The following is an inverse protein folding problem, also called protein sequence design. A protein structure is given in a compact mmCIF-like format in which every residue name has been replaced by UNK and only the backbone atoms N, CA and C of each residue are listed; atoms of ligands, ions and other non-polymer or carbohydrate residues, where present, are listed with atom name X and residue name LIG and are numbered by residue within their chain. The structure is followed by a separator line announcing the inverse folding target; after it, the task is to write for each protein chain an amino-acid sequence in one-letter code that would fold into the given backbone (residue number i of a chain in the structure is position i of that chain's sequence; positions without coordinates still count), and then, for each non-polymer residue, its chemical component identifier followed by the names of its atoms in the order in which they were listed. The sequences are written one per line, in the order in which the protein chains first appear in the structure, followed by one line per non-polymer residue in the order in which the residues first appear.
data_IF_574697208594
#
_entry.id   IF_574697208594
#
_cell.length_a   1.000
_cell.length_b   1.000
_cell.length_c   1.000
_cell.angle_alpha   90.00
_cell.angle_beta   90.00
_cell.angle_gamma   90.00
#
_symmetry.space_group_name_H-M   'P 1'
#
loop_
_entity.id
_entity.type
_entity.pdbx_description
1 polymer ?
#
# COMPACT_ATOMS: atom_id res chain seq x y z
N UNK A 1 -27.16 -2.57 5.94
CA UNK A 1 -26.89 -1.68 6.12
C UNK A 1 -25.61 -0.80 6.95
N UNK A 2 -24.10 -0.70 6.66
CA UNK A 2 -23.53 0.26 7.57
C UNK A 2 -24.17 1.39 8.37
N UNK A 3 -23.76 1.24 9.61
CA UNK A 3 -24.66 2.16 10.21
C UNK A 3 -23.29 3.63 10.08
N UNK A 4 -22.06 3.54 9.69
CA UNK A 4 -21.28 4.27 10.28
C UNK A 4 -20.67 5.11 11.06
N UNK A 5 -20.87 4.42 11.89
CA UNK A 5 -20.64 5.21 13.40
C UNK A 5 -19.44 4.19 14.04
N UNK A 6 -19.13 4.85 14.74
CA UNK A 6 -17.82 4.11 15.76
C UNK A 6 -18.37 3.18 16.65
N UNK A 7 -17.81 2.21 16.89
CA UNK A 7 -18.17 1.13 18.25
C UNK A 7 -17.51 1.67 19.36
N UNK A 8 -16.49 1.95 19.26
CA UNK A 8 -15.71 2.65 20.58
C UNK A 8 -14.89 3.25 19.99
N UNK A 9 -14.58 4.44 20.95
CA UNK A 9 -12.93 5.60 20.64
C UNK A 9 -12.55 5.44 21.97
N UNK A 10 -10.75 5.32 21.87
CA UNK A 10 -10.25 5.42 23.17
C UNK A 10 -8.82 6.60 23.01
N UNK A 11 -8.73 7.12 23.99
CA UNK A 11 -7.73 7.84 24.38
C UNK A 11 -6.36 6.94 24.68
N UNK A 12 -5.69 6.11 23.17
CA UNK A 12 -4.94 5.19 23.79
C UNK A 12 -3.23 5.75 23.47
N UNK A 13 -3.03 6.86 23.40
CA UNK A 13 -1.35 7.60 23.62
C UNK A 13 -1.23 8.81 23.54
N UNK A 14 -0.57 9.59 24.28
CA UNK A 14 -0.13 11.15 24.69
C UNK A 14 -0.22 11.63 23.66
N UNK A 15 1.20 10.92 22.67
CA UNK A 15 1.40 11.48 21.55
C UNK A 15 0.93 10.54 20.28
N UNK A 16 1.03 10.98 18.83
CA UNK A 16 0.58 10.76 17.72
C UNK A 16 0.75 8.95 17.88
N UNK A 17 -0.39 8.50 17.15
CA UNK A 17 -0.61 6.78 16.96
C UNK A 17 -0.45 6.43 15.43
N UNK A 18 1.03 6.16 15.50
CA UNK A 18 1.89 6.09 14.26
C UNK A 18 1.31 4.86 13.71
N UNK A 19 1.05 3.79 13.91
CA UNK A 19 1.00 2.99 12.91
C UNK A 19 -0.62 1.89 14.17
N UNK A 20 -1.42 1.55 13.45
CA UNK A 20 -2.67 0.76 13.71
C UNK A 20 -2.51 -0.33 13.17
N UNK A 21 -3.17 -1.93 13.88
CA UNK A 21 -3.02 -3.04 12.98
C UNK A 21 -3.98 -3.37 14.07
N UNK A 22 -5.25 -4.53 13.19
CA UNK A 22 -6.06 -5.51 13.55
C UNK A 22 -5.39 -6.72 13.17
N UNK A 23 -5.59 -7.74 14.84
CA UNK A 23 -4.59 -9.35 15.04
C UNK A 23 -6.02 -9.77 15.55
N UNK A 24 -5.39 -11.02 15.59
CA UNK A 24 -6.09 -12.20 16.01
C UNK A 24 -4.84 -12.73 17.11
N UNK A 25 -5.33 -12.17 18.29
CA UNK A 25 -3.92 -12.80 19.37
C UNK A 25 -3.98 -14.06 19.85
N UNK A 26 -3.55 -15.20 19.57
CA UNK A 26 -3.39 -16.71 20.22
C UNK A 26 -2.55 -16.36 21.26
N UNK A 27 -3.06 -16.32 22.54
CA UNK A 27 -2.32 -16.63 24.04
C UNK A 27 -2.60 -17.74 24.35
N UNK A 28 -1.56 -18.16 25.04
CA UNK A 28 -1.22 -20.06 25.45
C UNK A 28 -2.25 -20.25 26.98
N UNK A 29 -2.76 -19.36 27.28
CA UNK A 29 -3.33 -19.47 28.82
C UNK A 29 -5.48 -19.15 27.74
N UNK A 30 -5.50 -18.76 27.13
CA UNK A 30 -6.86 -18.66 27.00
C UNK A 30 -7.21 -18.37 25.67
N UNK A 31 -8.31 -19.36 24.58
CA UNK A 31 -8.81 -18.79 23.47
C UNK A 31 -9.56 -17.35 23.56
N UNK A 32 -9.29 -16.45 22.46
CA UNK A 32 -10.14 -15.66 22.68
C UNK A 32 -11.36 -15.81 22.00
N UNK A 33 -12.18 -14.99 22.85
CA UNK A 33 -13.75 -15.18 21.95
C UNK A 33 -13.66 -14.17 20.32
N UNK A 34 -13.14 -14.61 19.31
CA UNK A 34 -13.07 -13.84 18.14
C UNK A 34 -14.37 -13.33 17.23
N UNK A 35 -15.61 -14.08 17.58
CA UNK A 35 -16.74 -13.72 17.06
C UNK A 35 -17.46 -12.77 18.24
N UNK A 36 -17.00 -12.44 19.43
CA UNK A 36 -17.94 -11.45 20.00
C UNK A 36 -16.53 -9.92 20.57
N UNK A 37 -15.42 -9.92 19.99
CA UNK A 37 -14.09 -9.53 20.40
C UNK A 37 -13.47 -9.28 19.35
N UNK A 38 -13.19 -7.87 18.86
CA UNK A 38 -12.34 -7.88 18.08
C UNK A 38 -10.62 -6.91 18.72
N UNK A 39 -9.62 -7.59 18.04
CA UNK A 39 -8.80 -7.12 18.82
C UNK A 39 -7.87 -6.16 17.70
N UNK A 40 -7.07 -4.85 18.73
CA UNK A 40 -6.35 -4.29 17.81
C UNK A 40 -4.78 -3.70 18.59
N UNK A 41 -4.16 -3.31 17.88
CA UNK A 41 -2.90 -3.28 17.91
C UNK A 41 -2.12 -1.66 17.92
N UNK A 42 -1.79 -0.66 18.47
CA UNK A 42 -1.53 0.82 18.13
C UNK A 42 -0.39 0.59 18.61
N UNK A 43 0.70 1.69 18.05
CA UNK A 43 1.84 2.25 18.42
C UNK A 43 2.12 3.36 18.48
N UNK A 44 2.41 3.80 19.26
CA UNK A 44 3.09 5.42 19.42
C UNK A 44 4.33 5.25 19.48
N UNK A 45 4.63 7.54 18.94
CA UNK A 45 5.91 7.93 19.47
C UNK A 45 6.21 7.93 20.44
N UNK A 46 5.55 7.25 21.77
CA UNK A 46 5.74 7.74 23.36
C UNK A 46 6.32 6.16 23.92
N UNK A 47 6.76 5.63 22.96
CA UNK A 47 7.26 4.29 23.35
C UNK A 47 6.67 3.30 23.56
N UNK A 48 5.20 3.49 23.49
CA UNK A 48 4.53 2.30 23.96
C UNK A 48 3.83 1.78 22.50
N UNK A 49 3.36 0.23 23.08
CA UNK A 49 2.54 -0.34 21.71
C UNK A 49 1.51 -0.82 22.71
N UNK A 50 0.03 -0.63 22.53
CA UNK A 50 -1.09 -0.79 23.56
C UNK A 50 -1.82 -2.16 22.60
N UNK A 51 -2.75 -3.36 23.05
CA UNK A 51 -3.36 -4.27 22.66
C UNK A 51 -4.99 -3.68 23.08
N UNK A 52 -5.48 -3.69 22.56
CA UNK A 52 -6.94 -3.79 22.47
C UNK A 52 -7.70 -4.81 22.56
N UNK A 53 -9.03 -4.74 23.04
CA UNK A 53 -10.33 -5.23 23.18
C UNK A 53 -11.27 -4.42 22.55
N UNK A 54 -12.08 -4.97 21.49
CA UNK A 54 -13.44 -4.24 21.21
C UNK A 54 -14.82 -5.48 21.03
N UNK A 55 -15.63 -4.72 21.98
CA UNK A 55 -16.68 -5.99 21.90
C UNK A 55 -17.60 -5.30 20.54
N UNK A 56 -17.73 -6.20 19.80
CA UNK A 56 -18.56 -6.45 19.00
C UNK A 56 -19.97 -7.31 18.46
N UNK A 57 -21.12 -6.63 18.27
CA UNK A 57 -22.23 -7.41 18.37
C UNK A 57 -22.40 -8.19 16.49
N UNK A 58 -21.06 -8.52 16.07
CA UNK A 58 -21.39 -9.58 14.65
C UNK A 58 -22.65 -11.11 14.91
N UNK A 59 -22.32 -11.33 16.10
CA UNK A 59 -23.40 -12.82 16.47
C UNK A 59 -23.82 -12.47 17.82
N UNK A 60 -25.36 -13.08 17.62
CA UNK A 60 -26.42 -13.07 19.02
C UNK A 60 -26.07 -14.21 19.82
N UNK A 61 -25.22 -15.27 19.23
CA UNK A 61 -25.28 -16.31 20.10
C UNK A 61 -24.85 -16.34 21.57
N UNK A 62 -24.19 -15.24 21.97
CA UNK A 62 -23.79 -15.29 23.55
C UNK A 62 -24.97 -13.63 23.59
N UNK A 63 -26.09 -13.81 24.13
CA UNK A 63 -27.44 -12.63 24.85
C UNK A 63 -26.58 -13.51 26.11
N UNK A 64 -25.57 -12.83 27.00
CA UNK A 64 -25.58 -12.84 28.94
C UNK A 64 -27.29 -13.24 29.31
N UNK A 65 -27.59 -14.47 29.21
CA UNK A 65 -28.69 -14.74 30.19
C UNK A 65 -28.27 -14.48 31.73
N UNK A 66 -29.00 -13.97 31.90
CA UNK A 66 -28.89 -13.35 33.95
C UNK A 66 -28.17 -13.98 34.28
N UNK A 67 -27.36 -12.88 35.08
CA UNK A 67 -26.36 -13.64 36.59
C UNK A 67 -25.64 -14.09 36.16
N UNK A 68 -24.18 -13.57 35.18
CA UNK A 68 -22.59 -14.09 35.77
C UNK A 68 -21.90 -12.84 35.40
N UNK A 69 -21.27 -12.22 36.54
CA UNK A 69 -19.87 -11.43 36.45
C UNK A 69 -19.00 -11.24 35.89
N UNK A 70 -19.11 -11.96 34.36
CA UNK A 70 -17.90 -11.98 33.36
C UNK A 70 -17.90 -11.02 33.18
N UNK A 71 -16.98 -10.20 33.59
CA UNK A 71 -16.23 -8.49 33.38
C UNK A 71 -15.97 -8.84 31.75
N UNK A 72 -17.05 -7.65 30.84
CA UNK A 72 -16.59 -7.37 29.53
C UNK A 72 -15.46 -6.98 29.38
N UNK A 73 -14.27 -7.26 29.86
CA UNK A 73 -12.73 -6.52 29.47
C UNK A 73 -12.70 -5.97 28.07
N UNK A 74 -13.36 -4.82 28.34
CA UNK A 74 -13.53 -3.93 27.12
C UNK A 74 -11.97 -2.90 27.42
N UNK A 75 -11.31 -2.67 26.07
CA UNK A 75 -10.15 -1.71 26.73
C UNK A 75 -8.64 -2.29 26.50
N UNK A 76 -7.92 -1.72 27.38
CA UNK A 76 -6.76 -2.43 27.54
C UNK A 76 -6.78 -3.64 27.94
N UNK A 77 -6.02 -4.42 27.06
CA UNK A 77 -5.58 -6.09 27.52
C UNK A 77 -4.16 -5.87 27.95
N UNK A 78 -3.46 -5.28 27.09
CA UNK A 78 -1.55 -5.47 27.70
C UNK A 78 -0.99 -3.96 26.95
N UNK A 79 0.13 -3.57 27.80
CA UNK A 79 0.93 -2.34 27.27
C UNK A 79 2.53 -3.55 27.16
N UNK A 80 3.17 -3.18 26.06
CA UNK A 80 4.56 -3.31 25.60
C UNK A 80 5.47 -2.07 25.58
N UNK A 81 6.83 -1.85 26.43
CA UNK A 81 7.13 -0.59 26.04
C UNK A 81 8.61 -1.16 25.79
N UNK A 82 8.89 -0.19 25.13
CA UNK A 82 9.96 -0.17 23.84
C UNK A 82 10.81 1.11 24.49
N UNK A 83 11.99 1.00 24.19
CA UNK A 83 13.04 1.72 24.74
C UNK A 83 13.28 3.29 23.64
N UNK A 84 12.24 2.82 22.28
CA UNK A 84 12.87 3.75 21.08
C UNK A 84 11.47 4.18 20.92
N UNK A 85 11.04 5.37 20.38
CA UNK A 85 9.71 5.72 19.39
C UNK A 85 9.12 4.40 18.65
N UNK A 86 8.52 3.98 18.20
CA UNK A 86 7.64 3.12 16.75
C UNK A 86 7.20 4.42 15.91
N UNK A 87 7.17 3.96 14.84
CA UNK A 87 6.60 4.19 13.55
C UNK A 87 5.43 3.49 12.83
N UNK A 88 5.88 2.18 12.80
CA UNK A 88 5.23 1.63 11.99
C UNK A 88 4.81 0.24 12.73
N UNK A 89 3.75 -0.17 12.83
CA UNK A 89 3.81 -1.89 13.01
C UNK A 89 2.41 -2.53 11.84
N UNK A 90 2.83 -4.01 11.94
CA UNK A 90 1.96 -4.69 11.30
C UNK A 90 1.96 -6.01 12.13
N UNK A 91 0.76 -6.80 12.01
CA UNK A 91 0.54 -8.13 12.37
C UNK A 91 0.86 -9.45 11.63
N UNK A 92 1.07 -10.08 12.32
CA UNK A 92 1.39 -11.46 11.32
C UNK A 92 0.23 -12.27 11.51
N UNK A 93 -0.55 -12.90 10.08
CA UNK A 93 -1.33 -13.53 10.25
C UNK A 93 -2.06 -14.42 11.06
N UNK A 94 -1.26 -15.44 11.17
CA UNK A 94 -1.23 -16.72 11.73
C UNK A 94 -0.84 -16.86 13.36
N UNK A 95 0.45 -16.44 13.57
CA UNK A 95 1.26 -16.99 14.67
C UNK A 95 0.89 -14.78 15.81
N UNK A 96 0.66 -15.43 16.73
CA UNK A 96 0.53 -14.12 17.49
C UNK A 96 1.60 -13.23 17.39
N UNK A 97 2.44 -13.06 16.53
CA UNK A 97 3.57 -12.12 16.38
C UNK A 97 3.35 -10.58 15.86
N UNK A 98 4.28 -10.12 15.71
CA UNK A 98 3.93 -8.73 15.28
C UNK A 98 5.11 -8.03 15.41
N UNK A 99 5.29 -7.18 14.17
CA UNK A 99 6.80 -6.08 14.04
C UNK A 99 6.30 -4.62 14.34
N UNK A 100 6.94 -4.42 15.09
CA UNK A 100 7.20 -2.50 14.89
C UNK A 100 8.40 -2.26 14.24
N UNK A 101 8.21 -1.02 13.45
CA UNK A 101 9.25 -0.25 12.91
C UNK A 101 9.52 0.97 14.11
N UNK A 102 10.47 1.71 13.91
CA UNK A 102 11.12 2.78 14.54
C UNK A 102 12.55 2.80 13.94
N UNK A 103 12.93 3.01 15.26
CA UNK A 103 14.73 3.15 15.65
C UNK A 103 15.31 2.03 14.90
N UNK A 104 14.47 0.44 15.22
CA UNK A 104 15.13 -0.54 14.77
C UNK A 104 13.90 -1.15 14.36
N UNK A 105 13.79 -2.39 13.92
CA UNK A 105 12.80 -3.11 13.73
C UNK A 105 12.97 -4.50 14.64
N UNK A 106 11.74 -4.22 15.42
CA UNK A 106 11.71 -5.64 16.38
C UNK A 106 10.45 -6.48 16.03
N UNK A 107 10.66 -7.54 16.32
CA UNK A 107 10.10 -8.53 16.59
C UNK A 107 9.13 -8.82 17.76
N UNK A 108 7.95 -8.55 17.63
CA UNK A 108 7.52 -9.14 19.16
C UNK A 108 6.04 -10.68 19.27
N UNK A 109 6.17 -10.99 20.42
CA UNK A 109 5.09 -11.90 20.66
C UNK A 109 4.09 -11.37 21.75
N UNK A 110 2.77 -11.81 21.37
CA UNK A 110 1.61 -11.08 21.84
C UNK A 110 1.66 -11.66 23.51
N UNK A 111 2.40 -12.73 23.80
CA UNK A 111 2.46 -13.31 25.07
C UNK A 111 3.34 -12.98 25.96
N UNK A 112 4.44 -11.82 25.34
CA UNK A 112 5.61 -11.52 25.58
C UNK A 112 5.89 -9.85 26.07
N UNK A 113 6.26 -9.24 27.35
CA UNK A 113 6.58 -7.95 27.04
C UNK A 113 7.75 -7.69 26.48
N UNK A 114 8.81 -8.50 26.32
CA UNK A 114 9.80 -7.60 25.75
C UNK A 114 10.17 -8.45 24.14
N UNK A 115 10.75 -7.58 23.45
CA UNK A 115 10.79 -7.67 21.53
C UNK A 115 11.50 -9.08 21.82
N UNK A 116 11.31 -10.21 20.96
CA UNK A 116 11.27 -11.35 20.44
C UNK A 116 12.86 -11.51 19.76
N UNK A 117 13.42 -10.15 18.78
CA UNK A 117 13.97 -10.30 18.21
C UNK A 117 14.40 -9.28 17.29
N UNK A 118 15.53 -8.51 16.99
CA UNK A 118 16.02 -7.66 16.79
C UNK A 118 16.24 -8.02 14.75
N UNK A 119 15.98 -7.13 13.65
CA UNK A 119 16.25 -7.40 12.61
C UNK A 119 16.74 -6.30 12.00
N UNK A 120 17.08 -5.62 12.57
CA UNK A 120 17.89 -4.65 11.83
C UNK A 120 19.25 -4.79 10.91
N UNK A 121 18.94 -4.42 9.63
CA UNK A 121 20.13 -4.61 9.13
C UNK A 121 21.31 -3.85 9.45
N UNK A 122 21.38 -2.58 9.51
CA UNK A 122 22.24 -1.29 9.97
C UNK A 122 21.47 -0.31 11.29
N UNK A 123 22.12 0.86 11.77
CA UNK A 123 21.71 2.07 12.36
C UNK A 123 20.98 2.98 11.82
N UNK A 124 19.57 2.37 10.76
CA UNK A 124 18.60 3.01 10.12
C UNK A 124 17.48 2.74 11.02
N UNK A 125 16.84 4.02 10.65
CA UNK A 125 15.13 4.05 11.36
C UNK A 125 14.09 4.01 9.91
N UNK A 126 13.24 2.63 10.62
CA UNK A 126 12.62 2.13 9.48
C UNK A 126 10.97 2.90 10.34
N UNK A 127 10.48 3.59 8.83
CA UNK A 127 9.27 3.82 8.28
C UNK A 127 8.12 2.86 8.48
N UNK A 128 8.19 2.38 7.80
CA UNK A 128 6.67 1.38 7.50
C UNK A 128 7.53 -0.01 7.54
N UNK A 129 6.50 -1.24 7.75
CA UNK A 129 6.46 -2.19 7.81
C UNK A 129 4.82 -2.93 8.00
N UNK A 130 5.26 -4.01 6.72
CA UNK A 130 3.93 -4.96 6.24
C UNK A 130 4.50 -6.41 6.02
N UNK A 131 3.84 -6.90 6.20
CA UNK A 131 4.04 -8.72 5.84
C UNK A 131 3.65 -8.80 5.12
N UNK A 132 3.72 -9.80 4.49
CA UNK A 132 2.74 -10.30 3.41
C UNK A 132 1.63 -11.34 3.47
N UNK A 133 0.92 -11.31 3.09
CA UNK A 133 -0.87 -11.75 3.07
C UNK A 133 -0.54 -13.39 2.81
N UNK A 134 -0.03 -13.94 2.29
CA UNK A 134 0.18 -15.36 1.73
C UNK A 134 1.39 -16.40 2.39
N UNK A 135 2.35 -15.54 1.71
CA UNK A 135 3.86 -16.32 2.65
C UNK A 135 4.07 -15.42 4.10
N UNK A 136 3.45 -15.75 4.98
CA UNK A 136 3.24 -15.30 6.12
C UNK A 136 4.48 -14.59 6.36
N UNK A 137 6.14 -15.53 6.91
CA UNK A 137 6.94 -14.97 7.14
C UNK A 137 7.90 -14.07 6.46
N UNK A 138 7.28 -13.99 5.39
CA UNK A 138 8.18 -12.23 4.56
C UNK A 138 7.58 -11.17 5.28
N UNK A 139 8.67 -10.48 5.32
CA UNK A 139 8.35 -8.83 5.50
C UNK A 139 8.72 -8.02 4.86
N UNK A 140 8.48 -6.95 4.66
CA UNK A 140 8.92 -5.67 4.39
C UNK A 140 8.61 -4.52 4.73
N UNK A 141 10.20 -4.13 5.38
CA UNK A 141 10.19 -3.05 5.38
C UNK A 141 10.67 -1.44 4.86
N UNK A 142 10.14 -0.33 4.89
CA UNK A 142 10.85 1.01 4.44
C UNK A 142 11.86 1.68 5.33
N UNK A 143 13.11 2.16 4.83
CA UNK A 143 13.83 2.75 5.61
C UNK A 143 13.91 3.99 5.22
N UNK A 144 14.12 5.32 6.32
CA UNK A 144 14.44 7.00 6.01
C UNK A 144 16.02 6.89 5.16
N UNK A 145 16.22 6.09 5.02
CA UNK A 145 17.69 6.21 4.16
C UNK A 145 17.33 5.73 2.21
N UNK A 146 16.19 5.82 1.97
CA UNK A 146 15.64 5.45 0.75
C UNK A 146 15.83 3.89 0.43
N UNK A 147 15.88 3.34 1.30
CA UNK A 147 15.81 1.75 1.35
C UNK A 147 14.69 0.85 1.54
N UNK A 148 14.81 -0.31 0.90
CA UNK A 148 13.17 -1.12 0.95
C UNK A 148 14.18 -2.59 1.42
N UNK A 149 13.85 -2.74 2.35
CA UNK A 149 14.71 -4.45 3.17
C UNK A 149 13.60 -5.25 3.26
N UNK A 150 13.98 -6.36 3.02
CA UNK A 150 12.89 -7.15 3.31
C UNK A 150 13.85 -8.67 4.04
N UNK A 151 12.52 -9.26 4.86
CA UNK A 151 13.21 -10.09 5.92
C UNK A 151 12.33 -11.67 5.58
N UNK A 152 13.26 -12.73 6.20
CA UNK A 152 12.57 -13.70 6.55
C UNK A 152 12.88 -14.05 7.89
N UNK A 153 11.35 -14.34 8.58
CA UNK A 153 10.84 -14.25 9.38
C UNK A 153 11.28 -15.75 10.55
N UNK A 154 11.76 -16.89 9.27
CA UNK A 154 12.22 -18.46 9.36
C UNK A 154 13.55 -18.49 9.52
N UNK A 155 14.13 -17.63 8.81
CA UNK A 155 15.79 -17.84 8.99
C UNK A 155 15.87 -16.43 10.25
N UNK A 156 15.13 -15.56 10.72
CA UNK A 156 15.13 -14.92 11.64
C UNK A 156 16.18 -13.73 11.17
N UNK A 157 16.33 -13.24 10.06
CA UNK A 157 17.33 -12.42 9.31
C UNK A 157 16.71 -11.55 7.74
N UNK A 158 17.46 -10.46 7.67
CA UNK A 158 16.96 -9.75 6.72
C UNK A 158 17.63 -10.24 5.51
N UNK A 159 16.76 -10.55 4.61
CA UNK A 159 17.55 -11.46 3.05
C UNK A 159 17.96 -10.40 2.39
N UNK A 160 17.26 -9.12 1.67
CA UNK A 160 17.66 -8.21 0.26
C UNK A 160 17.47 -6.58 0.93
N UNK A 161 18.17 -5.74 0.74
CA UNK A 161 18.29 -4.40 0.29
C UNK A 161 18.66 -3.70 -0.92
N UNK A 162 17.41 -2.63 -1.19
CA UNK A 162 17.63 -1.98 -2.27
C UNK A 162 17.40 -0.39 -1.70
N UNK A 163 18.69 0.32 -2.18
CA UNK A 163 18.43 1.64 -2.52
C UNK A 163 17.85 2.41 -3.18
N UNK A 164 16.36 3.56 -3.27
CA UNK A 164 16.12 3.77 -4.23
C UNK A 164 16.52 5.93 -4.31
N UNK A 165 16.72 5.99 -5.61
CA UNK A 165 16.06 7.81 -5.64
C UNK A 165 15.93 8.61 -4.04
N UNK A 166 15.23 8.24 -3.90
CA UNK A 166 14.07 8.89 -3.02
C UNK A 166 13.01 7.77 -2.50
N UNK A 167 12.98 8.73 -0.83
CA UNK A 167 12.54 7.90 0.54
C UNK A 167 10.71 7.11 0.04
N UNK A 168 10.58 6.48 0.19
CA UNK A 168 9.04 5.50 0.43
C UNK A 168 8.77 5.57 1.12
N UNK A 169 7.15 5.62 1.22
CA UNK A 169 6.39 6.17 2.34
C UNK A 169 5.73 4.67 2.82
N UNK A 170 4.88 4.24 2.20
CA UNK A 170 4.64 3.09 2.17
C UNK A 170 4.48 1.87 1.21
N UNK A 171 4.70 0.44 2.23
CA UNK A 171 4.71 -0.77 0.75
C UNK A 171 2.98 -1.21 0.82
N UNK A 172 2.97 -2.24 0.26
CA UNK A 172 2.04 -3.05 -0.11
C UNK A 172 2.11 -4.58 -0.69
N UNK A 173 2.06 -5.58 -0.12
CA UNK A 173 2.16 -6.51 -0.82
C UNK A 173 0.57 -7.08 -1.80
N UNK A 174 0.41 -7.58 -3.16
CA UNK A 174 -0.53 -8.08 -3.32
C UNK A 174 -1.13 -9.53 -2.82
N UNK A 175 -1.84 -9.56 -2.37
CA UNK A 175 -2.84 -10.80 -1.39
C UNK A 175 -2.88 -11.96 -2.60
N UNK A 176 -3.30 -11.69 -4.21
CA UNK A 176 -3.52 -12.49 -4.83
C UNK A 176 -1.66 -13.17 -5.25
N UNK A 177 -1.15 -12.23 -5.38
CA UNK A 177 0.47 -12.64 -5.85
C UNK A 177 1.63 -12.79 -5.09
N UNK A 178 2.00 -13.55 -4.23
CA UNK A 178 2.62 -13.36 -2.81
C UNK A 178 4.14 -12.82 -3.04
N UNK A 179 4.46 -12.93 -4.12
CA UNK A 179 5.88 -12.34 -4.26
C UNK A 179 5.81 -10.54 -5.30
N UNK A 180 4.92 -10.36 -5.40
CA UNK A 180 4.87 -9.08 -5.94
C UNK A 180 3.99 -8.03 -4.89
N UNK A 181 4.44 -6.65 -4.90
CA UNK A 181 4.42 -5.75 -3.80
C UNK A 181 4.81 -4.19 -4.50
N UNK A 182 3.89 -3.64 -4.40
CA UNK A 182 3.58 -2.07 -4.65
C UNK A 182 4.29 -1.43 -3.84
N UNK A 183 4.91 -0.09 -4.15
CA UNK A 183 5.52 0.84 -2.90
C UNK A 183 5.28 2.24 -3.44
N UNK A 184 4.65 2.94 -2.21
CA UNK A 184 4.66 4.71 -2.72
C UNK A 184 5.73 5.18 -2.39
N UNK A 185 6.51 5.94 -3.33
CA UNK A 185 7.46 6.42 -3.22
C UNK A 185 6.84 8.52 -3.23
N UNK A 186 8.32 9.09 -2.57
CA UNK A 186 8.10 10.82 -2.56
C UNK A 186 7.98 11.08 -3.74
N UNK A 187 9.06 10.35 -4.92
CA UNK A 187 8.99 10.94 -6.64
C UNK A 187 7.86 10.62 -7.05
N UNK A 188 6.84 11.41 -6.93
CA UNK A 188 5.03 11.03 -7.57
C UNK A 188 4.82 9.92 -7.82
N UNK A 189 5.05 8.92 -7.44
CA UNK A 189 5.26 7.38 -8.12
C UNK A 189 4.79 6.76 -7.31
N UNK A 190 4.44 5.37 -7.82
CA UNK A 190 4.37 4.58 -7.81
C UNK A 190 5.06 3.15 -7.88
N UNK A 191 5.58 2.03 -7.44
CA UNK A 191 6.84 1.52 -8.09
C UNK A 191 6.18 -0.10 -7.75
N UNK A 192 5.86 -1.23 -8.62
CA UNK A 192 5.59 -2.57 -8.65
C UNK A 192 6.27 -3.13 -8.50
N UNK A 193 6.90 -4.31 -7.60
CA UNK A 193 7.90 -4.88 -7.58
C UNK A 193 8.25 -6.72 -7.78
N UNK A 194 8.72 -7.51 -8.08
CA UNK A 194 9.16 -8.57 -8.15
C UNK A 194 9.76 -9.15 -6.27
N UNK A 195 9.86 -9.70 -5.74
CA UNK A 195 10.62 -9.71 -4.65
C UNK A 195 11.69 -10.40 -5.15
N UNK A 196 11.62 -11.33 -6.28
CA UNK A 196 12.96 -11.99 -6.51
C UNK A 196 14.32 -11.17 -7.35
N UNK A 197 13.79 -10.38 -8.24
CA UNK A 197 14.09 -9.71 -9.04
C UNK A 197 13.74 -8.55 -8.75
N UNK A 198 14.65 -7.47 -7.35
CA UNK A 198 14.08 -6.09 -7.31
C UNK A 198 15.56 -5.29 -7.87
N UNK A 199 15.80 -5.51 -9.43
CA UNK A 199 16.88 -4.70 -9.96
C UNK A 199 16.46 -4.12 -11.19
N UNK A 200 14.52 -4.01 -11.38
CA UNK A 200 13.71 -3.27 -11.82
C UNK A 200 12.38 -3.49 -10.95
N UNK A 201 11.43 -2.87 -11.56
CA UNK A 201 10.32 -2.41 -11.44
C UNK A 201 9.81 -3.22 -12.71
N UNK A 202 8.28 -4.12 -12.21
CA UNK A 202 7.63 -4.65 -13.10
C UNK A 202 6.53 -3.55 -14.03
N UNK A 203 6.18 -2.66 -13.10
CA UNK A 203 5.50 -1.32 -13.68
C UNK A 203 5.67 0.21 -12.52
N UNK A 204 5.31 1.30 -13.31
CA UNK A 204 5.94 2.44 -12.91
C UNK A 204 4.24 2.83 -12.73
N UNK A 205 3.30 2.90 -12.10
CA UNK A 205 2.39 3.88 -11.40
C UNK A 205 2.55 5.26 -11.65
N UNK A 206 2.25 6.06 -12.61
CA UNK A 206 2.58 7.96 -12.81
C UNK A 206 0.94 8.48 -12.89
N UNK A 207 1.09 9.71 -12.29
CA UNK A 207 0.18 10.43 -13.09
C UNK A 207 -0.28 11.60 -11.73
N UNK A 208 0.28 11.02 -10.08
CA UNK A 208 0.83 11.81 -9.66
C UNK A 208 1.35 13.08 -9.78
N UNK A 209 1.01 14.42 -8.73
CA UNK A 209 1.67 15.46 -9.49
C UNK A 209 2.72 15.61 -7.68
N UNK A 210 2.46 15.33 -6.33
CA UNK A 210 2.84 15.53 -5.41
C UNK A 210 3.49 13.47 -5.12
N UNK A 211 3.81 13.93 -3.76
CA UNK A 211 4.64 12.91 -3.01
C UNK A 211 3.38 11.46 -2.61
N UNK A 212 3.89 10.06 -2.84
CA UNK A 212 2.76 9.42 -2.91
C UNK A 212 2.39 9.04 -1.40
N UNK A 213 1.71 9.13 -0.66
CA UNK A 213 2.07 8.52 0.98
C UNK A 213 1.66 7.63 1.23
N UNK A 214 0.43 7.05 0.51
CA UNK A 214 0.13 5.32 0.82
C UNK A 214 -0.26 4.23 -0.41
N UNK A 215 -0.32 3.59 -0.24
CA UNK A 215 -0.29 2.85 -0.92
C UNK A 215 -1.77 1.03 -1.04
N UNK A 216 -2.41 0.98 -1.59
CA UNK A 216 -2.85 -0.53 -1.10
C UNK A 216 -3.95 -1.47 -2.63
N UNK A 217 -3.64 -2.38 -2.04
CA UNK A 217 -4.27 -4.09 -3.18
C UNK A 217 -5.67 -3.75 -3.13
N UNK A 218 -6.05 -3.96 -3.66
CA UNK A 218 -7.80 -4.73 -4.18
C UNK A 218 -7.05 -5.92 -3.87
N UNK A 219 -8.21 -6.42 -3.04
CA UNK A 219 -8.29 -8.03 -2.53
C UNK A 219 -8.29 -8.91 -3.88
N UNK A 220 -8.51 -8.53 -4.88
CA UNK A 220 -8.43 -9.33 -6.27
C UNK A 220 -7.61 -9.02 -6.81
N UNK A 221 -6.50 -8.49 -6.36
CA UNK A 221 -4.79 -8.50 -6.90
C UNK A 221 -5.03 -7.60 -8.32
N UNK A 222 -5.91 -6.80 -8.74
CA UNK A 222 -5.95 -6.35 -9.78
C UNK A 222 -5.38 -4.93 -9.89
N UNK A 223 -6.07 -4.24 -8.74
CA UNK A 223 -6.15 -3.17 -8.76
C UNK A 223 -5.39 -2.76 -7.74
N UNK A 224 -4.73 -1.41 -7.96
CA UNK A 224 -4.36 -0.41 -6.69
C UNK A 224 -4.63 0.66 -6.66
N UNK A 225 -4.90 1.13 -4.96
CA UNK A 225 -5.40 2.53 -5.08
C UNK A 225 -3.94 3.37 -4.31
N UNK A 226 -3.94 4.58 -4.74
CA UNK A 226 -2.98 5.35 -4.05
C UNK A 226 -3.69 6.82 -3.48
N UNK A 227 -3.12 7.07 -2.65
CA UNK A 227 -2.98 8.43 -1.65
C UNK A 227 -2.16 9.10 -1.56
N UNK A 228 -2.46 10.46 -2.05
CA UNK A 228 -1.32 11.33 -2.84
C UNK A 228 -1.26 12.72 -1.91
N UNK A 229 -0.45 12.92 -1.21
CA UNK A 229 -0.16 14.46 -0.69
C UNK A 229 -0.67 16.06 -1.93
N UNK A 230 -1.14 15.80 -2.97
CA UNK A 230 -1.36 16.53 -3.95
C UNK A 230 -3.12 16.54 -3.57
N UNK A 231 -3.54 15.87 -2.51
CA UNK A 231 -5.23 15.97 -2.21
C UNK A 231 -5.88 15.36 -3.15
N UNK A 232 -5.62 14.18 -3.86
CA UNK A 232 -6.44 13.18 -4.40
C UNK A 232 -5.84 11.53 -4.16
N UNK A 233 -7.02 11.14 -4.61
CA UNK A 233 -6.61 9.74 -4.80
C UNK A 233 -6.69 9.09 -6.10
N UNK A 234 -6.02 8.06 -6.78
CA UNK A 234 -5.99 7.68 -8.17
C UNK A 234 -5.80 6.05 -7.88
N UNK A 235 -6.60 5.37 -8.82
CA UNK A 235 -7.02 4.54 -8.35
C UNK A 235 -5.88 3.84 -10.06
N UNK A 236 -5.31 2.30 -9.83
CA UNK A 236 -4.78 1.87 -11.07
C UNK A 236 -4.99 0.74 -11.46
N UNK A 237 -4.82 0.06 -12.51
CA UNK A 237 -4.83 -1.63 -12.83
C UNK A 237 -3.43 -1.63 -12.83
N UNK A 238 -3.37 -2.80 -11.97
CA UNK A 238 -1.62 -3.42 -11.87
C UNK A 238 -1.14 -3.62 -13.61
N UNK A 239 -1.90 -3.75 -14.68
CA UNK A 239 -1.22 -4.10 -16.28
C UNK A 239 -1.01 -2.41 -16.93
N UNK A 240 -1.66 -1.77 -15.68
CA UNK A 240 -1.01 -0.67 -16.97
C UNK A 240 -0.80 0.99 -15.89
N UNK A 241 0.28 1.31 -16.25
CA UNK A 241 1.29 2.54 -15.50
C UNK A 241 0.67 3.78 -15.51
N UNK A 242 -0.94 3.51 -15.74
CA UNK A 242 -1.34 5.21 -15.37
C UNK A 242 -2.87 5.43 -14.91
N UNK A 243 -3.19 5.76 -14.24
CA UNK A 243 -4.37 5.86 -13.44
C UNK A 243 -6.31 5.59 -14.61
N UNK A 244 -6.36 5.03 -13.63
CA UNK A 244 -8.08 4.66 -14.21
C UNK A 244 -9.11 5.59 -13.79
N UNK A 245 -8.86 6.08 -12.81
CA UNK A 245 -9.29 7.26 -12.04
C UNK A 245 -9.25 8.13 -10.98
N UNK A 246 -9.27 9.40 -10.84
CA UNK A 246 -9.04 10.67 -9.79
C UNK A 246 -10.12 10.49 -9.01
N UNK A 247 -10.19 10.68 -7.68
CA UNK A 247 -10.74 11.05 -6.74
C UNK A 247 -10.38 12.47 -6.13
N UNK A 248 -11.18 13.15 -5.70
CA UNK A 248 -10.90 14.47 -5.21
C UNK A 248 -12.28 15.38 -4.57
N UNK A 249 -11.98 16.07 -3.95
CA UNK A 249 -12.92 17.19 -3.51
C UNK A 249 -12.87 18.08 -2.52
N UNK A 250 -13.11 19.46 -2.87
CA UNK A 250 -12.84 20.50 -2.40
C UNK A 250 -12.44 20.65 -0.99
N UNK A 251 -13.26 19.84 0.07
CA UNK A 251 -13.20 19.86 1.38
C UNK A 251 -11.46 18.94 2.08
N UNK A 252 -11.54 17.94 1.39
CA UNK A 252 -10.23 17.09 1.15
C UNK A 252 -8.87 17.50 1.30
N UNK A 253 -7.70 17.30 2.00
CA UNK A 253 -7.02 18.41 2.06
C UNK A 253 -5.65 17.17 1.59
N UNK A 254 -4.52 16.87 2.41
CA UNK A 254 -3.77 15.83 2.19
C UNK A 254 -4.18 14.30 2.87
N UNK A 255 -4.01 13.43 1.65
CA UNK A 255 -4.94 12.02 1.79
C UNK A 255 -3.35 10.93 2.60
N UNK A 256 -3.36 11.05 3.64
CA UNK A 256 -2.20 10.23 4.11
C UNK A 256 -2.70 8.60 3.97
N UNK A 257 -3.37 8.37 4.39
CA UNK A 257 -4.15 6.56 4.34
C UNK A 257 -4.75 6.35 3.32
N UNK A 258 -4.72 5.06 2.71
CA UNK A 258 -5.73 4.87 1.84
C UNK A 258 -6.00 3.59 1.82
N UNK A 259 -7.13 2.46 2.11
CA UNK A 259 -7.25 0.91 2.12
C UNK A 259 -8.62 0.81 1.34
N UNK A 260 -8.26 -0.51 0.74
CA UNK A 260 -9.54 -0.85 -0.12
C UNK A 260 -10.30 -2.12 0.81
N UNK A 261 -11.75 -2.08 1.20
CA UNK A 261 -12.49 -2.71 1.65
C UNK A 261 -11.89 -3.91 1.28
N UNK A 262 -12.32 -5.34 2.24
CA UNK A 262 -12.27 -6.72 1.32
C UNK A 262 -13.18 -7.61 0.88
N UNK A 263 -14.39 -6.39 0.80
CA UNK A 263 -15.14 -6.41 -0.57
C UNK A 263 -14.65 -6.22 -2.06
N UNK A 264 -13.62 -5.90 -2.30
CA UNK A 264 -12.95 -4.65 -3.36
C UNK A 264 -13.66 -3.67 -4.21
N UNK A 265 -14.80 -3.59 -3.48
CA UNK A 265 -16.10 -2.37 -4.10
C UNK A 265 -16.13 -0.96 -3.14
N UNK A 266 -15.45 -0.69 -2.25
CA UNK A 266 -14.88 0.42 -1.34
C UNK A 266 -13.78 0.87 -1.55
N UNK A 267 -13.21 2.12 -1.38
CA UNK A 267 -11.92 2.43 -0.57
C UNK A 267 -11.95 3.40 -0.13
N UNK A 268 -11.68 3.58 1.36
CA UNK A 268 -11.36 3.91 2.43
C UNK A 268 -10.31 4.90 2.45
N UNK A 269 -10.74 6.24 2.57
CA UNK A 269 -9.33 7.13 2.37
C UNK A 269 -9.02 7.98 3.56
N UNK A 270 -8.64 8.27 4.68
CA UNK A 270 -7.85 9.08 5.62
C UNK A 270 -6.99 9.96 5.30
N UNK A 271 -7.90 11.49 5.61
CA UNK A 271 -6.99 12.87 5.37
C UNK A 271 -6.57 13.29 6.27
N UNK A 272 -5.98 14.58 6.38
CA UNK A 272 -5.45 15.08 7.27
C UNK A 272 -6.47 16.32 7.73
N UNK A 273 -7.03 16.38 7.78
CA UNK A 273 -9.12 17.53 7.98
C UNK A 273 -9.39 16.58 8.47
N UNK A 274 -9.03 15.03 9.32
CA UNK A 274 -9.55 14.71 10.27
C UNK A 274 -10.89 13.86 10.09
N UNK A 275 -10.88 14.00 9.00
CA UNK A 275 -12.13 12.95 8.28
C UNK A 275 -11.78 11.26 7.32
N UNK A 276 -12.72 10.73 7.93
CA UNK A 276 -12.11 9.17 7.00
C UNK A 276 -13.59 9.63 5.61
N UNK A 277 -13.14 9.22 4.98
CA UNK A 277 -14.05 8.75 3.40
C UNK A 277 -14.35 7.94 2.72
N UNK A 278 -15.45 7.53 2.53
CA UNK A 278 -15.64 6.19 1.70
C UNK A 278 -15.92 6.33 0.60
N UNK A 279 -15.39 5.84 -0.79
CA UNK A 279 -15.55 6.14 -2.23
C UNK A 279 -15.71 4.52 -2.56
N UNK A 280 -16.40 4.43 -3.84
CA UNK A 280 -16.51 3.24 -5.01
C UNK A 280 -15.43 3.13 -5.63
N UNK A 281 -14.65 1.99 -5.32
CA UNK A 281 -13.67 1.54 -6.66
C UNK A 281 -14.24 2.15 -7.99
N UNK A 282 -15.68 1.41 -8.57
CA UNK A 282 -16.23 1.73 -9.36
C UNK A 282 -17.27 2.47 -9.21
N UNK A 283 -17.08 4.24 -9.73
CA UNK A 283 -17.80 5.14 -9.63
C UNK A 283 -19.32 4.91 -10.16
N UNK A 284 -19.65 4.12 -11.35
CA UNK A 284 -20.38 4.26 -11.89
C UNK A 284 -21.39 2.74 -11.48
N UNK A 285 -20.62 2.08 -10.67
CA UNK A 285 -21.22 0.73 -9.91
C UNK A 285 -21.99 0.94 -8.59
N UNK A 286 -23.03 0.06 -8.68
CA UNK A 286 -24.41 0.53 -7.59
C UNK A 286 -24.44 -1.18 -7.11
N UNK A 287 -24.32 -0.68 -5.55
CA UNK A 287 -24.68 -1.64 -4.96
C UNK A 287 -25.80 -2.65 -4.69
N UNK A 288 -26.68 -2.34 -5.23
CA UNK A 288 -28.19 -3.14 -5.27
C UNK A 288 -27.60 -4.46 -6.29
N UNK A 289 -28.78 -5.40 -5.18
CA UNK A 289 -28.77 -6.44 -6.27
C UNK A 289 -29.63 -6.47 -7.07
N UNK A 290 -28.62 -7.00 -8.91
CA UNK A 290 -29.27 -6.73 -9.63
C UNK A 290 -29.89 -8.55 -10.13
N UNK A 291 -31.03 -7.85 -11.71
CA UNK A 291 -31.40 -8.64 -12.63
C UNK A 291 -30.45 -9.62 -13.12
N UNK A 292 -30.53 -10.98 -13.51
CA UNK A 292 -29.88 -11.09 -14.34
C UNK A 292 -30.10 -10.32 -15.65
N UNK A 293 -31.22 -9.93 -16.02
CA UNK A 293 -31.16 -9.13 -17.34
C UNK A 293 -30.48 -8.29 -17.45
N UNK A 294 -30.58 -7.24 -16.14
CA UNK A 294 -29.69 -6.06 -15.50
C UNK A 294 -28.20 -6.49 -15.68
N UNK A 295 -27.86 -7.60 -15.23
CA UNK A 295 -26.14 -7.61 -15.03
C UNK A 295 -25.90 -8.29 -16.62
N UNK A 296 -26.51 -9.40 -17.00
CA UNK A 296 -26.08 -9.47 -18.71
C UNK A 296 -25.71 -8.11 -19.59
N UNK A 297 -26.66 -7.30 -19.65
CA UNK A 297 -26.50 -5.57 -20.00
C UNK A 297 -25.12 -5.10 -19.51
N UNK A 298 -25.02 -4.85 -18.39
CA UNK A 298 -23.68 -4.56 -17.80
C UNK A 298 -22.40 -4.97 -18.41
N UNK A 299 -22.51 -6.23 -18.29
CA UNK A 299 -21.19 -6.86 -18.70
C UNK A 299 -21.31 -7.04 -20.08
N UNK A 300 -22.18 -7.05 -21.17
CA UNK A 300 -22.03 -6.89 -22.26
C UNK A 300 -22.08 -5.19 -22.59
N UNK A 301 -22.25 -4.54 -22.00
CA UNK A 301 -21.84 -3.13 -22.08
C UNK A 301 -20.23 -2.95 -21.89
N UNK A 302 -20.11 -3.27 -20.66
CA UNK A 302 -18.47 -3.57 -19.90
C UNK A 302 -16.86 -4.03 -21.07
N UNK A 303 -17.58 -5.17 -22.21
CA UNK A 303 -16.74 -5.86 -22.58
C UNK A 303 -16.89 -4.95 -24.37
N UNK A 304 -18.46 -4.27 -24.70
CA UNK A 304 -18.31 -3.53 -25.65
C UNK A 304 -17.15 -2.01 -25.67
N UNK A 305 -17.89 -1.46 -24.21
CA UNK A 305 -16.67 -0.76 -24.14
C UNK A 305 -15.07 -0.48 -24.10
N UNK A 306 -14.16 -1.67 -23.64
CA UNK A 306 -13.43 -2.73 -23.46
C UNK A 306 -12.53 -2.76 -25.13
N UNK A 307 -13.58 -3.64 -25.83
CA UNK A 307 -13.51 -3.90 -26.81
C UNK A 307 -13.04 -2.36 -27.85
N UNK A 308 -13.81 -1.50 -27.91
CA UNK A 308 -13.63 -0.39 -28.53
C UNK A 308 -13.23 1.32 -27.98
N UNK A 309 -12.30 0.91 -26.98
CA UNK A 309 -11.95 1.57 -26.23
C UNK A 309 -10.42 2.69 -26.94
N UNK A 310 -9.92 2.10 -27.93
CA UNK A 310 -9.56 2.33 -28.34
C UNK A 310 -9.91 3.88 -29.97
N UNK A 311 -10.86 3.55 -29.79
CA UNK A 311 -11.80 4.89 -30.89
C UNK A 311 -11.85 6.20 -30.22
N UNK A 312 -11.05 7.28 -31.14
CA UNK A 312 -10.71 8.72 -30.35
C UNK A 312 -11.84 9.12 -29.59
N UNK A 313 -12.85 9.02 -30.39
CA UNK A 313 -14.51 9.62 -29.51
C UNK A 313 -14.73 8.87 -28.14
N UNK A 314 -14.83 7.59 -28.33
CA UNK A 314 -14.78 6.77 -26.83
C UNK A 314 -13.73 6.71 -25.96
N UNK A 315 -12.19 7.10 -26.17
CA UNK A 315 -10.87 7.11 -25.50
C UNK A 315 -11.14 8.81 -24.97
N UNK A 316 -11.50 9.83 -25.64
CA UNK A 316 -11.97 11.19 -25.45
C UNK A 316 -12.58 10.77 -24.15
N UNK A 317 -13.88 10.78 -24.45
CA UNK A 317 -14.92 10.67 -23.53
C UNK A 317 -14.71 10.00 -22.43
N UNK A 318 -14.37 8.55 -22.48
CA UNK A 318 -13.96 7.74 -21.18
C UNK A 318 -12.31 7.91 -20.41
N UNK A 319 -11.46 9.03 -21.28
CA UNK A 319 -10.22 10.24 -20.23
C UNK A 319 -11.07 11.07 -19.49
N UNK A 320 -11.62 11.62 -20.13
CA UNK A 320 -12.23 13.43 -19.89
C UNK A 320 -12.33 12.90 -18.07
N UNK A 321 -11.85 13.86 -17.11
CA UNK A 321 -12.06 14.10 -15.75
C UNK A 321 -11.68 14.98 -15.41
N UNK A 322 -12.89 16.14 -14.73
CA UNK A 322 -12.87 17.60 -14.29
C UNK A 322 -11.70 17.06 -12.39
N UNK A 323 -10.42 18.09 -12.90
CA UNK A 323 -9.38 17.64 -11.92
C UNK A 323 -9.24 19.51 -11.53
N UNK A 324 -8.83 19.61 -10.32
CA UNK A 324 -8.87 20.92 -9.63
C UNK A 324 -7.60 21.54 -10.16
N UNK A 325 -7.92 22.97 -10.37
CA UNK A 325 -7.02 23.93 -11.23
C UNK A 325 -5.75 23.60 -10.40
N UNK A 326 -4.92 23.44 -9.42
CA UNK A 326 -3.71 23.30 -8.82
C UNK A 326 -3.23 21.89 -9.25
N UNK A 327 -4.08 20.88 -9.43
CA UNK A 327 -3.24 19.52 -10.37
C UNK A 327 -3.42 19.80 -11.71
N UNK A 328 -4.26 20.26 -12.23
CA UNK A 328 -4.23 20.63 -13.48
C UNK A 328 -3.05 21.63 -14.03
N UNK A 329 -3.10 22.32 -13.26
CA UNK A 329 -1.86 23.82 -13.66
C UNK A 329 -0.21 22.65 -13.45
N UNK A 330 -0.42 21.91 -12.21
CA UNK A 330 1.14 21.50 -12.16
C UNK A 330 1.22 20.12 -12.97
N UNK A 331 -0.16 19.31 -13.14
CA UNK A 331 0.45 18.39 -14.57
C UNK A 331 0.82 18.95 -15.87
N UNK A 332 0.34 20.22 -16.32
CA UNK A 332 0.58 21.28 -17.69
C UNK A 332 2.31 21.55 -17.25
N UNK A 333 2.82 22.30 -16.33
CA UNK A 333 3.51 22.70 -16.14
C UNK A 333 4.95 21.13 -16.17
N UNK A 334 4.92 20.21 -15.64
CA UNK A 334 5.56 18.54 -15.48
C UNK A 334 5.27 17.68 -16.76
N UNK A 335 4.27 18.43 -17.73
CA UNK A 335 4.05 18.23 -19.06
C UNK A 335 4.99 18.57 -20.07
N UNK A 336 5.60 20.13 -19.71
CA UNK A 336 6.29 20.67 -20.12
C UNK A 336 7.81 20.61 -19.78
N UNK A 337 7.89 20.25 -18.97
CA UNK A 337 9.76 20.15 -18.54
C UNK A 337 9.44 18.51 -18.86
N UNK A 338 9.03 17.43 -18.83
CA UNK A 338 9.56 16.49 -19.24
C UNK A 338 9.88 16.21 -20.97
N UNK A 339 8.54 17.04 -21.71
CA UNK A 339 9.02 17.45 -22.92
C UNK A 339 9.99 18.32 -23.36
N UNK A 340 10.44 18.90 -22.29
CA UNK A 340 11.95 19.92 -22.69
C UNK A 340 13.25 18.56 -22.34
N UNK A 341 13.23 17.94 -21.08
CA UNK A 341 14.14 17.12 -20.83
C UNK A 341 14.30 16.12 -21.65
N UNK A 342 12.94 15.56 -22.51
CA UNK A 342 13.33 14.29 -23.63
C UNK A 342 13.63 14.92 -24.39
N UNK A 343 13.70 16.47 -25.00
CA UNK A 343 13.95 16.79 -26.32
C UNK A 343 15.56 17.10 -26.04
N UNK A 344 15.81 17.72 -24.90
CA UNK A 344 17.57 17.84 -24.99
C UNK A 344 18.09 16.63 -24.55
N UNK A 345 17.74 15.54 -23.79
CA UNK A 345 18.37 13.62 -23.96
C UNK A 345 18.33 13.56 -25.78
N UNK A 346 17.01 13.76 -26.54
CA UNK A 346 17.46 13.19 -27.77
C UNK A 346 18.67 14.15 -28.62
N UNK A 347 18.86 15.37 -28.24
CA UNK A 347 19.79 16.25 -29.05
C UNK A 347 21.33 15.67 -28.66
N UNK A 348 21.56 15.13 -27.11
CA UNK A 348 22.46 15.20 -26.09
C UNK A 348 22.72 13.73 -27.25
N UNK A 349 21.82 12.86 -26.92
CA UNK A 349 22.34 11.40 -27.90
C UNK A 349 22.65 11.55 -28.87
N UNK A 350 22.33 12.60 -30.00
CA UNK A 350 23.06 13.03 -31.33
C UNK A 350 24.00 12.85 -31.27
N UNK A 351 24.85 13.65 -30.33
CA UNK A 351 25.77 13.96 -30.07
C UNK A 351 26.91 12.57 -29.61
N UNK A 352 26.40 12.53 -28.84
CA UNK A 352 27.83 11.34 -27.70
C UNK A 352 26.99 10.18 -28.65
N UNK A 353 27.64 9.58 -28.86
CA UNK A 353 27.69 8.23 -28.69
C UNK A 353 27.82 6.80 -27.65
N UNK A 354 28.39 7.17 -26.34
CA UNK A 354 28.66 6.13 -25.70
C UNK A 354 27.04 6.23 -24.30
N UNK A 355 25.75 6.82 -24.79
CA UNK A 355 24.52 7.17 -23.52
C UNK A 355 24.06 5.94 -23.99
N UNK A 356 23.60 5.19 -22.72
CA UNK A 356 22.91 3.63 -22.62
C UNK A 356 21.09 4.46 -22.41
N UNK A 357 20.67 3.36 -23.12
CA UNK A 357 19.40 3.30 -22.45
C UNK A 357 19.14 2.54 -21.53
N UNK A 358 18.61 3.74 -20.37
CA UNK A 358 18.04 3.33 -19.56
C UNK A 358 16.88 3.02 -19.27
N UNK A 359 16.01 1.96 -19.19
CA UNK A 359 14.59 1.33 -18.97
C UNK A 359 13.94 2.08 -17.95
N UNK A 360 12.69 2.95 -18.12
CA UNK A 360 11.84 3.92 -17.38
C UNK A 360 11.92 2.91 -15.56
N UNK A 361 11.70 1.95 -15.74
CA UNK A 361 11.70 0.82 -14.49
C UNK A 361 12.98 0.73 -13.61
N UNK A 362 13.96 1.07 -14.25
CA UNK A 362 15.12 1.12 -13.86
C UNK A 362 15.81 2.48 -13.27
N UNK A 363 15.68 3.49 -13.73
CA UNK A 363 15.78 4.64 -13.63
C UNK A 363 15.80 5.35 -12.08
N UNK A 364 14.66 4.64 -11.00
CA UNK A 364 14.56 5.45 -9.87
C UNK A 364 15.41 4.46 -8.69
N UNK A 365 16.46 3.39 -9.27
CA UNK A 365 16.80 2.37 -8.49
C UNK A 365 18.11 2.64 -8.66
N UNK A 366 19.02 2.80 -7.76
CA UNK A 366 20.40 3.76 -7.23
C UNK A 366 20.84 1.99 -6.96
N UNK A 367 20.84 1.22 -6.38
CA UNK A 367 21.83 0.16 -5.88
C UNK A 367 21.23 -1.22 -5.35
N UNK A 368 21.44 -2.11 -5.57
CA UNK A 368 21.21 -3.59 -4.75
C UNK A 368 22.17 -4.32 -3.88
N UNK A 369 21.79 -4.49 -2.54
CA UNK A 369 22.96 -5.16 -1.98
C UNK A 369 23.55 -6.62 -2.70
N UNK A 370 22.67 -7.28 -2.98
CA UNK A 370 23.00 -8.78 -3.50
C UNK A 370 22.78 -8.28 -5.34
N UNK A 371 23.63 -8.76 -5.82
CA UNK A 371 23.94 -8.68 -7.36
C UNK A 371 23.44 -9.66 -7.55
N UNK A 372 22.68 -9.54 -8.85
CA UNK A 372 22.31 -10.85 -10.02
C UNK A 372 23.21 -11.12 -10.72
N UNK A 373 23.38 -12.47 -11.17
CA UNK A 373 24.17 -12.75 -12.75
C UNK A 373 23.31 -12.51 -13.41
N UNK A 374 23.84 -11.75 -14.80
CA UNK A 374 23.28 -12.04 -16.12
C UNK A 374 23.05 -12.73 -16.66
N UNK A 375 22.32 -13.25 -16.35
CA UNK A 375 22.28 -14.70 -17.46
C UNK A 375 22.10 -13.75 -18.68
N UNK A 376 22.33 -15.35 -19.89
CA UNK A 376 22.46 -14.62 -21.79
C UNK A 376 20.81 -14.74 -22.08
N UNK A 377 20.02 -15.20 -21.31
CA UNK A 377 18.85 -14.85 -21.70
C UNK A 377 18.14 -13.71 -21.10
N UNK A 378 18.60 -13.44 -19.80
CA UNK A 378 17.70 -11.69 -19.43
C UNK A 378 18.79 -10.63 -20.64
N UNK A 379 19.97 -10.54 -21.23
CA UNK A 379 20.35 -9.78 -21.99
C UNK A 379 19.53 -9.63 -23.87
N UNK A 380 18.84 -11.16 -23.78
CA UNK A 380 18.06 -11.38 -25.07
C UNK A 380 16.37 -10.29 -24.56
N UNK A 381 15.93 -10.58 -23.37
CA UNK A 381 14.63 -10.05 -23.07
C UNK A 381 15.03 -8.94 -22.18
N UNK A 382 16.16 -8.24 -22.32
CA UNK A 382 15.96 -6.58 -21.85
C UNK A 382 16.69 -6.21 -23.29
N UNK A 383 16.77 -6.79 -24.70
CA UNK A 383 16.90 -6.11 -25.86
C UNK A 383 15.22 -6.18 -26.27
N UNK A 384 14.59 -7.08 -26.08
CA UNK A 384 13.05 -7.21 -26.47
C UNK A 384 11.79 -5.85 -25.79
N UNK A 385 12.71 -6.11 -24.10
CA UNK A 385 11.46 -4.98 -23.40
C UNK A 385 12.18 -3.42 -23.66
N UNK A 386 13.28 -3.40 -24.15
CA UNK A 386 13.77 -1.98 -24.44
C UNK A 386 13.57 -1.47 -26.44
N UNK A 387 12.97 -2.79 -26.71
CA UNK A 387 12.52 -2.30 -27.75
C UNK A 387 10.80 -2.22 -28.08
N UNK A 388 10.53 -3.12 -26.82
CA UNK A 388 9.12 -2.62 -26.76
C UNK A 388 8.82 -1.78 -26.10
N UNK A 389 9.76 -0.86 -24.83
CA UNK A 389 9.09 0.41 -23.85
C UNK A 389 9.29 1.49 -25.19
N UNK A 390 10.62 1.59 -26.16
CA UNK A 390 10.97 2.03 -27.19
C UNK A 390 9.50 2.55 -28.29
N UNK A 391 9.02 1.17 -28.40
CA UNK A 391 8.05 1.32 -29.51
C UNK A 391 6.68 2.45 -28.68
N UNK A 392 6.02 1.80 -26.96
CA UNK A 392 5.33 2.59 -26.29
C UNK A 392 5.88 4.36 -26.09
N UNK A 393 6.93 4.79 -26.81
CA UNK A 393 7.44 6.13 -26.29
C UNK A 393 7.06 6.72 -27.55
N UNK A 394 7.11 6.04 -29.00
CA UNK A 394 6.29 6.38 -30.25
C UNK A 394 5.14 6.68 -30.37
#
# INVERSE_FOLDING_TARGET
MSTREEFVSFKAHYGLITGLCVTQPHFHDKKPDLKNQNFMLSCSDDKTVKLWSINVDDYSNKRSSDNDSVINEEGLVRTFDGESAFQGIDSHRVNSTFATGGAKIQLWDVNRVKPVSNLSWGADNITSVKFNQNETDILASTGSDNSIVLYDLRTNSPTQKIVQTMRTNAICWNPMEAFNFVIANEDHNAYYYDMRNLSRSLTVFKDHVSAVMDVDFSPTGDEIVTGSYDKSIRIYNTNHGHSREIYHTRRMQHVFQVKYSMDAKYIISGSDDGNVRLWRSKAWERSNVKTTREKNKLEYDEKLKERFRHMPEIKRISRHRHVPEVIKKAQEIKNIELSSIKRREVNERRTRKDMPFISERKKQIVGTVHKYEDTGRERKRRRDDNKRDAQEEQ
#
